data_IF_541213836568
#
_entry.id   IF_541213836568
#
_cell.length_a   1.000
_cell.length_b   1.000
_cell.length_c   1.000
_cell.angle_alpha   90.00
_cell.angle_beta   90.00
_cell.angle_gamma   90.00
#
_symmetry.space_group_name_H-M   'P 1'
#
loop_
_entity.id
_entity.type
_entity.pdbx_description
1 polymer ?
#
# COMPACT_ATOMS: atom_id res chain seq x y z
N UNK A 1 33.39 16.58 5.69
CA UNK A 1 33.12 18.12 4.43
C UNK A 1 32.21 16.48 3.64
N UNK A 2 30.81 16.90 3.20
CA UNK A 2 29.53 16.42 2.75
C UNK A 2 30.38 15.78 1.16
N UNK A 3 29.91 14.49 0.61
CA UNK A 3 29.77 14.12 -0.24
C UNK A 3 28.99 12.70 -0.28
N UNK A 4 28.52 12.37 -0.51
CA UNK A 4 27.06 12.66 -2.02
C UNK A 4 26.00 11.09 -1.76
N UNK A 5 25.19 11.39 -0.78
CA UNK A 5 24.47 10.06 -1.08
C UNK A 5 23.57 10.07 -2.69
N UNK A 6 24.22 9.57 -3.11
CA UNK A 6 23.97 9.14 -4.94
C UNK A 6 23.33 7.40 -4.58
N UNK A 7 21.71 7.98 -3.96
CA UNK A 7 20.61 6.59 -3.73
C UNK A 7 20.60 6.72 -5.31
N UNK A 8 21.40 6.27 -6.49
CA UNK A 8 20.94 5.69 -7.28
C UNK A 8 19.77 4.52 -7.20
N UNK A 9 18.64 5.29 -7.00
CA UNK A 9 17.24 4.56 -6.71
C UNK A 9 16.71 3.63 -8.40
N UNK A 10 17.65 2.50 -8.12
CA UNK A 10 17.30 1.80 -9.10
C UNK A 10 15.59 1.37 -8.75
N UNK A 11 14.73 2.25 -9.27
CA UNK A 11 13.68 1.71 -9.23
C UNK A 11 12.87 0.64 -9.66
N UNK A 12 13.43 -0.79 -8.97
CA UNK A 12 13.30 -1.64 -9.46
C UNK A 12 11.27 -1.87 -9.24
N UNK A 13 10.78 -2.73 -10.60
CA UNK A 13 9.29 -2.31 -10.36
C UNK A 13 8.96 -3.41 -9.36
N UNK A 14 8.12 -2.76 -8.75
CA UNK A 14 7.25 -3.22 -8.01
C UNK A 14 6.51 -4.60 -8.00
N UNK A 15 7.21 -5.39 -7.17
CA UNK A 15 6.79 -6.93 -7.19
C UNK A 15 5.22 -7.28 -7.17
N UNK A 16 4.44 -7.71 -8.10
CA UNK A 16 3.34 -8.10 -7.29
C UNK A 16 3.15 -8.93 -5.70
N UNK A 17 1.86 -8.04 -5.38
CA UNK A 17 1.72 -9.17 -4.28
C UNK A 17 1.28 -10.37 -4.09
N UNK A 18 1.92 -11.36 -3.31
CA UNK A 18 1.44 -12.77 -3.70
C UNK A 18 0.31 -13.11 -2.75
N UNK A 19 -0.68 -13.95 -3.57
CA UNK A 19 -2.39 -13.96 -3.27
C UNK A 19 -2.29 -15.71 -3.00
N UNK A 20 -2.67 -16.17 -1.99
CA UNK A 20 -2.61 -17.38 -2.06
C UNK A 20 -4.06 -18.26 -2.65
N UNK A 21 -4.02 -19.19 -2.76
CA UNK A 21 -5.51 -19.83 -3.84
C UNK A 21 -6.36 -19.58 -2.96
N UNK A 22 -6.39 -19.36 -1.86
CA UNK A 22 -7.52 -18.79 -0.84
C UNK A 22 -8.09 -17.64 -0.96
N UNK A 23 -7.33 -16.82 -1.33
CA UNK A 23 -7.50 -15.46 -1.90
C UNK A 23 -6.83 -14.50 -0.77
N UNK A 24 -6.21 -14.89 0.39
CA UNK A 24 -5.79 -14.14 1.25
C UNK A 24 -4.01 -13.71 1.14
N UNK A 25 -3.36 -13.07 1.08
CA UNK A 25 -2.10 -12.18 0.81
C UNK A 25 -1.27 -13.17 1.91
N UNK A 26 -0.47 -13.69 0.63
CA UNK A 26 0.29 -14.39 1.56
C UNK A 26 1.80 -14.65 1.51
N UNK A 27 2.11 -12.91 2.26
CA UNK A 27 3.13 -12.42 2.89
C UNK A 27 2.61 -11.41 4.40
N UNK A 28 3.81 -10.97 5.06
CA UNK A 28 3.37 -10.74 6.31
C UNK A 28 3.85 -9.27 5.80
N UNK A 29 2.91 -8.72 5.38
CA UNK A 29 2.43 -6.66 5.38
C UNK A 29 3.28 -5.84 6.53
N UNK A 30 3.21 -4.58 6.08
CA UNK A 30 4.14 -3.95 6.95
C UNK A 30 2.75 -3.23 7.82
N UNK A 31 2.49 -3.86 9.08
CA UNK A 31 1.55 -3.90 9.96
C UNK A 31 1.81 -2.47 10.80
N UNK A 32 1.26 -1.12 10.85
CA UNK A 32 1.47 0.19 12.09
C UNK A 32 0.42 -0.13 13.18
N UNK A 33 -0.62 -1.02 12.82
CA UNK A 33 -1.30 -1.28 13.80
C UNK A 33 -2.47 -2.28 13.91
N UNK A 34 -2.39 -2.66 14.70
CA UNK A 34 -2.97 -4.32 15.01
C UNK A 34 -4.22 -4.11 16.06
N UNK A 35 -4.94 -4.06 16.26
CA UNK A 35 -6.05 -4.52 16.87
C UNK A 35 -6.75 -5.61 16.63
N UNK A 36 -7.40 -5.88 18.20
CA UNK A 36 -8.45 -7.11 17.84
C UNK A 36 -9.47 -6.75 16.48
N UNK A 37 -10.27 -5.91 16.28
CA UNK A 37 -10.95 -5.20 15.24
C UNK A 37 -10.71 -4.92 13.76
N UNK A 38 -9.53 -4.43 13.89
CA UNK A 38 -8.72 -3.49 12.30
C UNK A 38 -7.61 -4.27 12.81
N UNK A 39 -7.11 -3.76 11.14
CA UNK A 39 -5.69 -4.15 10.76
C UNK A 39 -5.18 -3.05 10.49
N UNK A 40 -4.16 -1.98 10.29
CA UNK A 40 -3.96 -0.88 9.82
C UNK A 40 -2.50 -1.16 8.80
N UNK A 41 -2.42 -0.96 7.81
CA UNK A 41 -1.72 -1.25 6.83
C UNK A 41 -0.88 -0.08 5.99
N UNK A 42 0.20 -0.17 6.34
CA UNK A 42 1.12 1.15 5.62
C UNK A 42 1.38 1.38 3.78
N UNK A 43 0.47 1.93 3.00
CA UNK A 43 0.78 1.96 1.85
C UNK A 43 0.78 3.25 1.02
N UNK A 44 1.58 3.36 0.05
CA UNK A 44 2.16 4.73 -1.03
C UNK A 44 1.17 4.39 -2.03
N UNK A 45 0.75 6.28 -2.30
CA UNK A 45 -0.12 5.97 -3.60
C UNK A 45 1.10 6.68 -4.57
N UNK A 46 1.27 6.21 -5.74
CA UNK A 46 1.98 6.95 -6.54
C UNK A 46 1.14 7.95 -7.36
N UNK A 47 0.62 9.03 -7.70
CA UNK A 47 0.33 9.50 -8.71
C UNK A 47 0.98 9.87 -10.18
N UNK A 48 -0.04 10.18 -10.99
CA UNK A 48 0.50 10.55 -12.41
C UNK A 48 0.75 11.78 -12.58
N UNK A 49 0.51 13.39 -11.82
CA UNK A 49 0.60 14.17 -11.89
C UNK A 49 1.73 14.82 -11.37
N UNK A 50 2.25 13.90 -10.66
CA UNK A 50 3.90 14.34 -9.93
C UNK A 50 4.29 13.06 -9.67
N UNK A 51 4.88 12.58 -10.72
CA UNK A 51 5.60 10.65 -10.59
C UNK A 51 6.39 10.89 -9.64
N UNK A 52 7.34 11.82 -8.97
CA UNK A 52 7.88 11.87 -7.68
C UNK A 52 7.38 12.23 -6.32
N UNK A 53 6.44 12.67 -6.73
CA UNK A 53 5.00 12.86 -5.47
C UNK A 53 4.38 11.37 -4.97
N UNK A 54 4.73 11.31 -4.00
CA UNK A 54 3.86 9.63 -2.87
C UNK A 54 3.75 10.54 -2.00
N UNK A 55 2.41 9.83 -2.04
CA UNK A 55 1.60 9.84 -0.31
C UNK A 55 1.64 8.56 0.22
N UNK A 56 1.95 9.25 1.34
CA UNK A 56 1.56 8.33 2.41
C UNK A 56 0.23 7.68 3.29
N UNK A 57 -0.60 6.69 2.56
CA UNK A 57 -2.28 6.28 3.18
C UNK A 57 -1.84 4.96 3.96
N UNK A 58 -2.86 5.03 4.99
CA UNK A 58 -3.29 4.18 6.06
C UNK A 58 -4.45 2.88 5.75
N UNK A 59 -4.07 1.87 5.22
CA UNK A 59 -5.15 0.84 4.87
C UNK A 59 -5.70 0.20 6.10
N UNK A 60 -7.10 0.62 6.41
CA UNK A 60 -7.36 0.34 7.23
C UNK A 60 -8.41 -1.32 7.12
N UNK A 61 -8.20 -2.15 7.35
CA UNK A 61 -9.05 -3.68 7.20
C UNK A 61 -9.45 -3.75 8.33
N UNK A 62 -10.80 -4.38 8.16
CA UNK A 62 -11.35 -4.98 9.41
C UNK A 62 -11.11 -6.86 9.68
N UNK A 63 -10.99 -7.60 10.94
CA UNK A 63 -10.02 -8.33 10.76
C UNK A 63 -10.76 -9.62 10.82
N UNK A 64 -12.00 -9.28 10.32
CA UNK A 64 -13.27 -10.24 10.15
C UNK A 64 -13.04 -10.59 8.87
N UNK A 65 -12.10 -10.26 7.54
CA UNK A 65 -11.96 -10.35 6.65
C UNK A 65 -10.36 -10.52 6.39
N UNK A 66 -9.50 -11.10 7.64
CA UNK A 66 -8.41 -11.51 7.86
C UNK A 66 -8.13 -12.66 8.23
N UNK A 67 -7.68 -13.48 8.09
CA UNK A 67 -6.89 -14.66 8.42
C UNK A 67 -5.59 -14.54 9.17
N UNK A 68 -5.72 -14.41 10.56
CA UNK A 68 -4.51 -14.06 11.41
C UNK A 68 -4.39 -12.15 11.17
N UNK A 69 -3.08 -12.29 10.68
CA UNK A 69 -2.56 -11.10 10.07
C UNK A 69 -2.18 -11.14 8.70
N UNK A 70 -2.76 -11.80 7.99
CA UNK A 70 -3.04 -12.16 6.53
C UNK A 70 -4.67 -11.33 5.70
N UNK A 71 -4.76 -10.50 5.33
CA UNK A 71 -5.62 -9.66 4.47
C UNK A 71 -6.07 -10.72 3.39
N UNK A 72 -7.60 -10.64 3.73
CA UNK A 72 -8.04 -11.01 1.83
C UNK A 72 -7.58 -10.06 1.00
N UNK A 73 -7.11 -10.34 -0.20
CA UNK A 73 -7.04 -9.58 -1.23
C UNK A 73 -8.09 -8.15 -1.40
N UNK A 74 -9.40 -8.86 -1.64
CA UNK A 74 -10.59 -7.89 -1.59
C UNK A 74 -10.60 -7.32 -0.87
N UNK A 75 -10.37 -7.58 0.27
CA UNK A 75 -10.13 -6.40 1.49
C UNK A 75 -9.28 -5.48 1.58
N UNK A 76 -8.25 -5.92 1.39
CA UNK A 76 -7.22 -5.17 1.16
C UNK A 76 -7.27 -3.61 0.02
N UNK A 77 -7.85 -4.49 -1.48
CA UNK A 77 -8.35 -3.61 -2.44
C UNK A 77 -9.60 -2.46 -2.26
N UNK A 78 -10.77 -2.81 -1.17
CA UNK A 78 -11.62 -2.20 -0.73
C UNK A 78 -11.22 -1.01 0.27
N UNK A 79 -10.08 -1.59 1.17
CA UNK A 79 -9.80 -0.54 1.85
C UNK A 79 -8.40 0.73 1.36
N UNK A 80 -7.55 -0.08 -0.01
CA UNK A 80 -7.20 1.18 -1.00
C UNK A 80 -8.30 1.91 -1.54
N UNK A 81 -9.06 1.54 -2.13
CA UNK A 81 -10.19 2.43 -2.68
C UNK A 81 -10.95 3.52 -1.97
N UNK A 82 -10.52 2.99 -0.53
CA UNK A 82 -11.66 4.23 0.66
C UNK A 82 -10.20 4.93 1.12
N UNK A 83 -9.35 4.57 1.02
CA UNK A 83 -7.89 5.30 1.63
C UNK A 83 -7.46 6.30 0.20
N UNK A 84 -7.97 5.92 -0.78
CA UNK A 84 -7.88 6.70 -2.51
C UNK A 84 -8.63 7.90 -2.32
N UNK A 85 -10.05 7.80 -1.94
CA UNK A 85 -11.11 8.31 -2.12
C UNK A 85 -11.02 9.70 -0.87
N UNK A 86 -10.52 8.70 0.61
CA UNK A 86 -10.47 9.98 1.54
C UNK A 86 -9.26 10.77 1.11
N UNK A 87 -8.07 10.30 0.83
CA UNK A 87 -7.10 11.05 0.02
C UNK A 87 -7.34 12.41 -1.28
N UNK A 88 -8.04 11.87 -1.97
CA UNK A 88 -8.91 12.87 -3.03
C UNK A 88 -9.94 13.58 -2.40
N UNK A 89 -10.60 13.44 -1.22
CA UNK A 89 -11.63 13.96 -0.60
C UNK A 89 -11.88 15.59 -0.90
N UNK A 90 -10.58 15.77 -0.26
CA UNK A 90 -10.06 17.45 -0.08
C UNK A 90 -9.85 18.60 -0.92
N UNK A 91 -10.43 17.95 -2.14
CA UNK A 91 -10.29 18.66 -3.37
C UNK A 91 -8.52 18.53 -4.47
N UNK A 92 -8.16 17.48 -3.82
CA UNK A 92 -6.94 17.38 -4.60
C UNK A 92 -6.59 16.39 -5.72
N UNK A 93 -6.34 17.01 -6.80
CA UNK A 93 -6.08 16.76 -8.03
C UNK A 93 -5.59 15.41 -8.49
N UNK A 94 -5.03 14.78 -7.39
CA UNK A 94 -4.49 13.57 -7.47
C UNK A 94 -4.63 12.37 -8.70
N UNK A 95 -4.22 12.10 -9.45
CA UNK A 95 -4.73 11.08 -10.66
C UNK A 95 -3.87 9.87 -10.04
N UNK A 96 -4.54 9.25 -9.23
CA UNK A 96 -3.80 7.51 -8.69
C UNK A 96 -3.33 6.95 -10.20
N UNK A 97 -1.71 6.27 -10.18
CA UNK A 97 -1.31 5.38 -10.86
C UNK A 97 -0.92 4.56 -10.53
N UNK A 98 -0.28 4.18 -9.05
CA UNK A 98 0.13 2.81 -8.60
C UNK A 98 -0.46 3.27 -7.00
N UNK A 99 -0.67 2.00 -6.37
CA UNK A 99 -0.99 1.90 -4.99
C UNK A 99 0.14 0.95 -4.38
N UNK A 100 1.03 0.82 -3.77
CA UNK A 100 1.99 0.25 -3.11
C UNK A 100 1.60 -0.20 -1.77
N UNK A 101 2.25 -1.31 -1.17
CA UNK A 101 2.57 -1.43 0.51
C UNK A 101 3.56 -1.94 0.66
N UNK A 102 4.02 -2.32 1.67
CA UNK A 102 5.40 -2.87 2.36
C UNK A 102 5.11 -4.39 2.79
N UNK A 103 6.54 -4.62 2.42
CA UNK A 103 6.74 -6.11 3.25
C UNK A 103 8.12 -6.35 3.60
N UNK A 104 7.98 -6.61 4.33
CA UNK A 104 9.66 -6.25 4.89
C UNK A 104 10.34 -4.80 4.44
N UNK A 105 9.77 -3.65 4.57
CA UNK A 105 10.08 -2.34 4.22
C UNK A 105 10.66 -2.79 2.42
N UNK A 106 10.02 -3.65 1.84
CA UNK A 106 9.90 -3.65 0.46
C UNK A 106 8.67 -3.69 -0.07
N UNK A 107 8.39 -2.41 -1.73
CA UNK A 107 7.07 -2.18 -2.17
C UNK A 107 6.77 -3.07 -3.05
N UNK A 108 5.63 -3.39 -2.69
CA UNK A 108 4.74 -4.35 -3.01
C UNK A 108 3.13 -3.87 -4.17
N UNK A 109 3.06 -3.94 -5.46
CA UNK A 109 2.35 -3.21 -5.88
C UNK A 109 0.46 -4.10 -5.81
N UNK A 110 -0.06 -3.83 -5.08
CA UNK A 110 -1.83 -3.88 -4.60
C UNK A 110 -2.21 -3.62 -5.78
N UNK A 111 -2.40 -2.29 -6.68
CA UNK A 111 -3.08 -1.81 -7.96
C UNK A 111 -2.55 -1.19 -8.52
N UNK A 112 -2.85 -0.93 -9.89
CA UNK A 112 -2.53 -0.01 -11.03
C UNK A 112 -3.99 0.48 -11.31
N UNK A 113 -3.90 2.16 -11.64
CA UNK A 113 -5.25 2.21 -12.34
C UNK A 113 -5.04 3.39 -13.79
#
# INVERSE_FOLDING_TARGET
MRAMFDACLITRPPTPLPVAEDQHVDVDLDVRLSTPLTLVVSAQLEVADAPHARLDLALVIPRSQCRGARPQIAALLRAAHAAIARATRDGTLYQPRRLLTFVAGQPHLIAQF
#
